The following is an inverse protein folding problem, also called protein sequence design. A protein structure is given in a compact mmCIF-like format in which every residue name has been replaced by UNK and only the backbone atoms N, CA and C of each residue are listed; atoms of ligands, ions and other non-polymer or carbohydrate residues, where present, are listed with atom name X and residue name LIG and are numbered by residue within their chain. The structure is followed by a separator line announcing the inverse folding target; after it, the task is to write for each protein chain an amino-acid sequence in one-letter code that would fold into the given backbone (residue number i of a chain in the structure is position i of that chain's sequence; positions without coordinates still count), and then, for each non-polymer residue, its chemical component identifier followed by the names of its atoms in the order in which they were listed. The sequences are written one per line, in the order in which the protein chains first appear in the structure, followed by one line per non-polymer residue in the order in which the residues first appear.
data_IF_144741536449
#
_entry.id   IF_144741536449
#
_cell.length_a   1.000
_cell.length_b   1.000
_cell.length_c   1.000
_cell.angle_alpha   90.00
_cell.angle_beta   90.00
_cell.angle_gamma   90.00
#
_symmetry.space_group_name_H-M   'P 1'
#
loop_
_entity.id
_entity.type
_entity.pdbx_description
1 polymer ?
#
# COMPACT_ATOMS: atom_id res chain seq x y z
N UNK A 1 -31.96 -13.27 12.55
CA UNK A 1 -31.31 -14.02 13.53
C UNK A 1 -29.90 -14.06 11.99
N UNK A 2 -30.08 -14.86 11.19
CA UNK A 2 -29.40 -14.68 9.70
C UNK A 2 -28.68 -13.69 9.40
N UNK A 3 -29.68 -12.80 9.58
CA UNK A 3 -29.00 -11.70 8.98
C UNK A 3 -28.05 -10.55 9.49
N UNK A 4 -27.95 -10.82 10.91
CA UNK A 4 -27.18 -10.15 12.15
C UNK A 4 -25.66 -10.97 11.71
N UNK A 5 -25.59 -12.21 11.68
CA UNK A 5 -23.95 -12.99 11.57
C UNK A 5 -23.23 -12.48 10.12
N UNK A 6 -24.23 -12.21 9.36
CA UNK A 6 -23.64 -11.76 7.90
C UNK A 6 -22.68 -10.03 8.07
N UNK A 7 -23.40 -9.34 8.89
CA UNK A 7 -22.70 -7.84 8.90
C UNK A 7 -21.30 -8.32 9.96
N UNK A 8 -21.36 -8.85 11.04
CA UNK A 8 -20.10 -9.10 11.44
C UNK A 8 -19.25 -9.87 10.91
N UNK A 9 -18.66 -10.04 9.69
CA UNK A 9 -17.97 -10.57 8.74
C UNK A 9 -17.39 -9.37 7.88
N UNK A 10 -16.42 -8.52 8.47
CA UNK A 10 -15.85 -7.52 7.55
C UNK A 10 -14.86 -8.33 7.32
N UNK A 11 -14.69 -8.63 5.76
CA UNK A 11 -13.50 -8.94 5.20
C UNK A 11 -12.75 -8.05 4.85
N UNK A 12 -10.78 -8.24 4.97
CA UNK A 12 -10.28 -7.60 4.85
C UNK A 12 -9.67 -7.93 3.05
N UNK A 13 -9.79 -7.13 2.35
CA UNK A 13 -9.79 -7.58 0.63
C UNK A 13 -8.11 -6.82 0.59
N UNK A 14 -7.70 -6.15 0.87
CA UNK A 14 -6.18 -5.62 0.68
C UNK A 14 -5.65 -4.46 1.98
N UNK A 15 -4.19 -4.48 2.73
CA UNK A 15 -3.76 -3.71 3.85
C UNK A 15 -2.58 -3.37 3.14
N UNK A 16 -1.83 -2.40 3.40
CA UNK A 16 -0.55 -2.12 3.28
C UNK A 16 -0.41 -1.15 4.44
N UNK A 17 1.14 -1.65 5.28
CA UNK A 17 2.07 -1.37 5.92
C UNK A 17 3.05 -0.14 5.86
N UNK A 18 2.84 1.13 6.68
CA UNK A 18 3.90 2.40 6.36
C UNK A 18 4.86 2.55 7.38
N UNK A 19 5.42 3.12 7.14
CA UNK A 19 6.87 3.92 8.22
C UNK A 19 7.10 5.11 7.85
N UNK A 20 6.79 6.07 8.58
CA UNK A 20 8.00 7.18 8.66
C UNK A 20 9.09 7.06 9.15
N UNK A 21 9.96 7.30 8.47
CA UNK A 21 11.60 7.80 8.23
C UNK A 21 11.70 8.63 9.13
N UNK A 22 12.65 8.52 10.05
CA UNK A 22 12.77 10.39 10.93
C UNK A 22 12.56 11.96 10.77
N UNK A 23 12.44 12.29 11.53
CA UNK A 23 11.27 13.49 11.05
C UNK A 23 11.98 14.46 10.18
N UNK A 24 13.21 14.39 9.91
CA UNK A 24 13.95 15.62 9.30
C UNK A 24 14.38 14.66 8.06
N UNK A 25 13.12 13.67 7.44
CA UNK A 25 12.89 13.42 6.33
C UNK A 25 12.00 13.22 5.57
N UNK A 26 11.41 13.79 4.34
CA UNK A 26 10.18 13.79 3.70
C UNK A 26 10.10 12.53 2.96
N UNK A 27 10.06 11.32 3.97
CA UNK A 27 10.27 9.85 2.98
C UNK A 27 9.31 8.80 3.96
N UNK A 28 8.42 8.23 3.70
CA UNK A 28 7.59 6.98 3.79
C UNK A 28 8.13 5.84 3.14
N UNK A 29 8.18 4.38 4.12
CA UNK A 29 8.46 3.57 3.38
C UNK A 29 7.32 2.45 3.72
N UNK A 30 7.40 1.80 2.60
CA UNK A 30 6.25 0.78 2.53
C UNK A 30 6.99 -0.98 2.95
N UNK A 31 6.71 -1.13 3.70
CA UNK A 31 7.23 -2.81 4.30
C UNK A 31 6.74 -3.75 3.25
N UNK A 32 5.29 -3.69 3.43
CA UNK A 32 4.19 -4.57 3.22
C UNK A 32 2.92 -3.80 2.48
N UNK A 33 2.81 -4.64 1.40
CA UNK A 33 1.63 -4.67 0.64
C UNK A 33 0.80 -5.56 -0.08
N UNK A 34 -0.18 -6.25 -0.07
CA UNK A 34 -0.84 -7.24 0.19
C UNK A 34 -2.57 -7.18 -0.30
N UNK A 35 -3.11 -7.77 -1.20
CA UNK A 35 -4.28 -8.00 -1.67
C UNK A 35 -4.13 -9.18 -1.74
N UNK A 36 -5.65 -9.59 -1.36
CA UNK A 36 -6.38 -11.03 -1.39
C UNK A 36 -6.37 -11.44 -2.45
N UNK A 37 -6.05 -13.03 -2.73
CA UNK A 37 -5.68 -13.42 -3.96
C UNK A 37 -6.95 -13.59 -5.15
N UNK A 38 -8.17 -13.61 -4.93
CA UNK A 38 -9.46 -13.48 -5.16
C UNK A 38 -9.95 -11.70 -5.99
N UNK A 39 -9.02 -10.99 -5.26
CA UNK A 39 -9.12 -9.36 -5.48
C UNK A 39 -8.00 -9.03 -5.88
N UNK A 40 -6.86 -9.89 -6.83
CA UNK A 40 -6.01 -9.08 -7.23
C UNK A 40 -6.03 -8.74 -8.58
N UNK A 41 -5.37 -7.86 -9.33
CA UNK A 41 -5.85 -7.35 -11.06
C UNK A 41 -7.08 -6.48 -10.86
N UNK A 42 -7.51 -6.14 -9.70
CA UNK A 42 -9.14 -5.58 -9.60
C UNK A 42 -9.01 -4.33 -9.28
N UNK A 43 -7.90 -3.71 -9.10
CA UNK A 43 -7.22 -2.04 -8.77
C UNK A 43 -7.24 -1.84 -7.16
N UNK A 44 -7.79 -2.59 -6.21
CA UNK A 44 -7.53 -2.26 -5.22
C UNK A 44 -6.42 -1.78 -4.36
N UNK A 45 -4.78 -2.50 -4.86
CA UNK A 45 -3.93 -2.14 -4.34
C UNK A 45 -3.71 -0.78 -5.20
N UNK A 46 -3.94 -0.59 -6.30
CA UNK A 46 -3.86 1.05 -6.41
C UNK A 46 -4.59 2.14 -5.87
N UNK A 47 -5.43 1.87 -5.92
CA UNK A 47 -6.63 2.46 -4.88
C UNK A 47 -6.14 2.90 -3.22
N UNK A 48 -5.83 1.70 -2.42
CA UNK A 48 -5.10 1.82 -1.07
C UNK A 48 -4.02 2.55 -1.09
N UNK A 49 -2.68 2.13 -2.41
CA UNK A 49 -1.79 3.06 -2.22
C UNK A 49 -1.83 5.04 -3.02
N UNK A 50 -3.04 4.74 -3.38
CA UNK A 50 -3.06 6.19 -3.95
C UNK A 50 -3.88 7.27 -2.32
N UNK A 51 -4.80 6.39 -1.72
CA UNK A 51 -5.59 6.87 -0.40
C UNK A 51 -4.13 7.29 0.46
N UNK A 52 -3.01 5.98 0.48
CA UNK A 52 -1.92 6.19 1.69
C UNK A 52 -1.42 7.65 1.48
N UNK A 53 -0.97 7.81 -0.22
CA UNK A 53 -0.33 9.08 -0.82
C UNK A 53 -0.57 10.18 -0.62
N UNK A 54 -1.82 10.34 -0.74
CA UNK A 54 -2.67 11.49 0.21
C UNK A 54 -2.32 11.58 1.50
N UNK A 55 -2.56 10.69 2.25
CA UNK A 55 -2.84 10.78 3.63
C UNK A 55 -1.10 11.14 4.00
N UNK A 56 0.21 10.51 3.39
CA UNK A 56 1.37 10.94 3.64
C UNK A 56 2.03 12.47 2.88
N UNK A 57 0.91 12.97 1.67
CA UNK A 57 1.34 14.32 1.70
C UNK A 57 0.86 15.09 2.45
N UNK A 58 -0.51 14.94 2.67
CA UNK A 58 -1.17 16.18 3.96
C UNK A 58 -0.12 16.15 4.93
N UNK A 59 0.77 15.21 5.32
CA UNK A 59 2.02 15.42 6.45
C UNK A 59 3.09 15.98 6.41
N UNK A 60 3.55 15.75 4.78
CA UNK A 60 4.47 16.79 4.54
C UNK A 60 5.34 15.37 3.67
N UNK A 61 5.23 14.26 3.55
CA UNK A 61 5.78 12.86 3.01
C UNK A 61 5.52 13.33 1.57
N UNK A 62 6.59 13.35 0.73
CA UNK A 62 6.70 13.67 -0.63
C UNK A 62 6.96 12.44 -1.27
N UNK A 63 7.65 11.29 -0.60
CA UNK A 63 8.20 10.43 -1.47
C UNK A 63 7.80 9.14 -0.72
N UNK A 64 8.17 8.47 -1.04
CA UNK A 64 7.54 6.87 -0.69
C UNK A 64 8.50 5.70 -1.23
N UNK A 65 9.24 5.54 -0.67
CA UNK A 65 10.34 3.80 -0.65
C UNK A 65 9.43 2.61 -0.72
N UNK A 66 9.48 1.89 -1.66
CA UNK A 66 8.74 0.10 -1.70
C UNK A 66 9.48 -0.66 -1.84
N UNK A 67 9.50 -1.74 -1.04
CA UNK A 67 10.11 -3.01 -1.38
C UNK A 67 9.57 -4.02 -2.06
N UNK A 68 9.77 -4.31 -3.29
CA UNK A 68 9.12 -4.64 -4.28
C UNK A 68 9.99 -6.35 -4.79
N UNK A 69 9.42 -7.06 -5.05
CA UNK A 69 9.54 -8.82 -5.48
C UNK A 69 9.29 -8.71 -7.07
N UNK A 70 9.94 -9.59 -7.57
CA UNK A 70 9.55 -9.87 -8.82
C UNK A 70 8.53 -9.78 -9.61
N UNK A 71 7.50 -10.41 -8.44
CA UNK A 71 6.45 -10.82 -9.33
C UNK A 71 5.10 -9.25 -8.91
N UNK A 72 5.50 -8.45 -7.84
CA UNK A 72 4.90 -7.16 -7.92
C UNK A 72 5.58 -5.71 -8.20
N UNK A 73 6.64 -6.58 -9.19
CA UNK A 73 7.75 -5.62 -10.03
C UNK A 73 6.78 -4.63 -10.77
N UNK A 74 5.56 -5.17 -11.63
CA UNK A 74 5.15 -4.95 -12.39
C UNK A 74 4.14 -3.96 -12.34
N UNK A 75 3.26 -4.49 -10.70
CA UNK A 75 2.33 -3.24 -9.92
C UNK A 75 3.40 -1.97 -9.29
N UNK A 76 4.45 -2.00 -9.04
CA UNK A 76 5.20 -1.03 -8.50
C UNK A 76 5.09 0.19 -9.36
N UNK A 77 6.39 -0.06 -10.76
CA UNK A 77 6.69 0.46 -11.93
C UNK A 77 5.55 1.78 -12.50
N UNK A 78 4.15 1.06 -12.01
CA UNK A 78 3.34 1.78 -13.06
C UNK A 78 2.59 2.79 -12.30
N UNK A 79 3.39 2.98 -10.52
CA UNK A 79 2.85 4.04 -9.56
C UNK A 79 4.08 4.72 -9.61
N UNK A 80 4.17 5.75 -10.57
CA UNK A 80 5.54 6.73 -11.47
C UNK A 80 6.18 7.48 -10.58
N UNK A 81 5.61 7.40 -9.32
CA UNK A 81 6.19 8.47 -7.84
C UNK A 81 7.15 7.58 -6.88
N UNK A 82 7.51 6.61 -7.41
CA UNK A 82 7.81 5.18 -5.98
C UNK A 82 9.60 5.57 -6.48
N UNK A 83 10.26 5.41 -5.58
CA UNK A 83 11.64 5.43 -5.84
C UNK A 83 11.70 4.10 -5.19
N UNK A 84 12.68 3.32 -6.21
CA UNK A 84 12.82 1.65 -5.73
C UNK A 84 14.03 2.05 -4.70
N UNK A 85 14.04 0.94 -3.49
CA UNK A 85 15.35 0.85 -2.61
C UNK A 85 15.76 -1.06 -3.29
N UNK A 86 16.38 -1.17 -3.86
CA UNK A 86 17.12 -2.32 -4.02
C UNK A 86 17.93 -2.77 -2.75
N UNK A 87 18.05 -3.80 -1.54
CA UNK A 87 18.93 -3.96 -0.98
C UNK A 87 18.84 -5.70 -1.14
N UNK A 88 19.80 -6.11 -1.70
CA UNK A 88 20.22 -7.46 -1.93
C UNK A 88 19.51 -8.18 -3.66
#
# INVERSE_FOLDING_TARGET
MLLWLSALLKQVIAAITYQIVPTDTQYAEIPIAAVSSMYQHKGFGSSLLLELKKRLQSVGICTIFCWGDKESEGFWLKQIRMTRIWIG
#
